data_IF_955672611677
#
_entry.id   IF_955672611677
#
_cell.length_a   1.000
_cell.length_b   1.000
_cell.length_c   1.000
_cell.angle_alpha   90.00
_cell.angle_beta   90.00
_cell.angle_gamma   90.00
#
_symmetry.space_group_name_H-M   'P 1'
#
loop_
_entity.id
_entity.type
_entity.pdbx_description
1 polymer ?
#
# COMPACT_ATOMS: atom_id res chain seq x y z
N UNK A 1 30.87 -28.00 -7.89
CA UNK A 1 29.99 -27.71 -7.06
C UNK A 1 29.44 -26.62 -6.75
N UNK A 2 28.45 -25.72 -7.96
CA UNK A 2 28.47 -24.28 -7.80
C UNK A 2 26.65 -24.53 -7.25
N UNK A 3 26.13 -24.12 -5.99
CA UNK A 3 25.05 -24.04 -5.86
C UNK A 3 24.95 -22.14 -6.09
N UNK A 4 24.24 -22.07 -7.40
CA UNK A 4 23.60 -20.82 -7.39
C UNK A 4 22.60 -20.33 -6.47
N UNK A 5 22.90 -20.21 -5.40
CA UNK A 5 22.16 -19.33 -4.30
C UNK A 5 21.78 -17.76 -4.37
N UNK A 6 21.53 -17.21 -5.33
CA UNK A 6 22.11 -15.82 -5.82
C UNK A 6 19.88 -15.13 -6.03
N UNK A 7 18.99 -16.07 -6.36
CA UNK A 7 18.20 -15.29 -6.80
C UNK A 7 16.75 -15.43 -6.08
N UNK A 8 16.97 -15.48 -5.12
CA UNK A 8 15.52 -15.31 -4.15
C UNK A 8 14.87 -14.08 -3.34
N UNK A 9 16.42 -13.59 -3.33
CA UNK A 9 16.10 -11.88 -2.95
C UNK A 9 15.75 -10.97 -3.50
N UNK A 10 15.27 -11.42 -4.93
CA UNK A 10 15.38 -9.81 -5.77
C UNK A 10 13.72 -9.75 -6.18
N UNK A 11 12.52 -10.88 -6.04
CA UNK A 11 11.84 -10.68 -5.95
C UNK A 11 10.74 -10.08 -4.96
N UNK A 12 11.06 -10.21 -3.99
CA UNK A 12 10.10 -9.32 -2.71
C UNK A 12 9.97 -7.78 -2.85
N UNK A 13 10.87 -7.34 -3.62
CA UNK A 13 10.82 -5.95 -3.73
C UNK A 13 9.10 -5.06 -4.59
N UNK A 14 8.67 -6.50 -4.92
CA UNK A 14 7.73 -5.72 -5.88
C UNK A 14 5.97 -5.98 -5.22
N UNK A 15 5.81 -6.04 -4.14
CA UNK A 15 4.62 -6.17 -3.57
C UNK A 15 4.47 -5.48 -2.03
N UNK A 16 4.53 -4.63 -2.18
CA UNK A 16 4.08 -3.12 -1.46
C UNK A 16 2.68 -3.06 -2.62
N UNK A 17 1.65 -3.64 -1.99
CA UNK A 17 0.08 -3.13 -2.37
C UNK A 17 0.40 -2.06 -1.17
N UNK A 18 1.09 -0.57 -2.40
CA UNK A 18 0.80 0.99 -1.89
C UNK A 18 -0.78 1.19 -2.16
N UNK A 19 -1.54 0.94 -1.25
CA UNK A 19 -3.17 1.73 -1.41
C UNK A 19 -2.98 3.10 -1.76
N UNK A 20 -3.21 3.37 -3.32
CA UNK A 20 -3.59 4.95 -3.74
C UNK A 20 -4.97 5.24 -3.22
N UNK A 21 -4.88 5.92 -2.54
CA UNK A 21 -6.31 7.28 -2.97
C UNK A 21 -6.89 6.71 -3.85
N UNK A 22 -8.06 6.49 -3.95
CA UNK A 22 -9.20 6.29 -4.85
C UNK A 22 -9.62 7.75 -5.03
N UNK A 23 -9.39 8.93 -4.54
CA UNK A 23 -9.64 10.12 -5.31
C UNK A 23 -8.76 10.73 -5.98
N UNK A 24 -7.46 11.06 -5.53
CA UNK A 24 -6.77 11.28 -6.66
C UNK A 24 -5.36 10.44 -6.80
N UNK A 25 -4.90 9.21 -6.34
CA UNK A 25 -4.35 8.42 -6.76
C UNK A 25 -2.85 8.69 -6.25
N UNK A 26 -2.80 9.57 -5.15
CA UNK A 26 -1.57 9.98 -4.19
C UNK A 26 -1.68 8.42 -3.27
N UNK A 27 -0.53 8.43 -2.64
CA UNK A 27 -0.05 7.19 -1.76
C UNK A 27 0.02 7.74 -0.42
N UNK A 28 -0.98 8.95 -0.22
CA UNK A 28 -1.03 9.67 0.79
C UNK A 28 -1.73 9.76 1.81
N UNK A 29 -2.35 7.95 2.03
CA UNK A 29 -4.25 7.76 2.37
C UNK A 29 -3.36 7.53 3.94
N UNK A 30 -4.10 7.84 4.99
CA UNK A 30 -3.84 7.71 6.73
C UNK A 30 -5.04 6.80 7.27
N UNK A 31 -4.59 5.80 7.97
CA UNK A 31 -5.68 5.61 8.84
C UNK A 31 -5.87 6.24 9.79
N UNK A 32 -7.19 6.73 10.56
CA UNK A 32 -7.84 7.68 11.70
C UNK A 32 -8.97 7.28 12.20
N UNK A 33 -8.88 6.26 13.17
CA UNK A 33 -10.53 5.82 13.80
C UNK A 33 -11.30 5.24 12.88
N UNK A 34 -11.04 4.33 12.59
CA UNK A 34 -11.84 3.24 11.38
C UNK A 34 -12.19 3.58 9.75
N UNK A 35 -11.36 4.92 9.56
CA UNK A 35 -11.81 5.59 8.37
C UNK A 35 -10.17 5.85 7.70
N UNK A 36 -9.95 5.23 6.45
CA UNK A 36 -9.05 5.69 5.40
C UNK A 36 -9.03 7.08 5.26
N UNK A 37 -8.26 8.18 4.99
CA UNK A 37 -8.40 9.61 4.71
C UNK A 37 -7.08 10.10 4.10
N UNK A 38 -7.23 10.65 3.04
CA UNK A 38 -5.90 10.88 2.40
C UNK A 38 -5.72 12.04 2.41
N UNK A 39 -4.72 12.60 3.14
CA UNK A 39 -4.05 14.06 3.74
C UNK A 39 -4.30 14.68 2.54
N UNK A 40 -3.99 13.99 0.99
CA UNK A 40 -3.42 15.58 -0.13
C UNK A 40 -4.88 15.57 -0.70
N UNK A 41 -5.71 15.16 -1.01
CA UNK A 41 -7.32 15.30 -1.85
C UNK A 41 -8.36 15.57 -0.47
N UNK A 42 -8.48 15.23 0.70
CA UNK A 42 -9.47 14.90 1.59
C UNK A 42 -10.19 13.72 1.38
N UNK A 43 -10.22 12.64 0.61
CA UNK A 43 -10.93 11.45 0.29
C UNK A 43 -11.04 10.90 1.88
N UNK A 44 -12.35 10.43 2.25
CA UNK A 44 -12.46 9.50 3.09
C UNK A 44 -13.29 8.23 3.35
N UNK A 45 -12.88 7.31 3.51
CA UNK A 45 -13.52 5.93 3.31
C UNK A 45 -13.51 5.15 4.49
N UNK A 46 -15.06 5.06 4.92
CA UNK A 46 -14.81 4.09 6.24
C UNK A 46 -14.35 2.61 5.95
N UNK A 47 -13.97 2.20 6.67
CA UNK A 47 -13.51 0.61 6.65
C UNK A 47 -14.43 -0.40 7.60
N UNK A 48 -15.01 0.53 8.13
CA UNK A 48 -15.80 -0.34 9.17
C UNK A 48 -17.56 -1.12 8.69
N UNK A 49 -17.47 -1.25 7.61
CA UNK A 49 -19.14 -1.84 7.22
C UNK A 49 -18.02 -3.36 5.93
N UNK A 50 -18.35 -4.28 6.29
CA UNK A 50 -18.18 -5.19 5.49
C UNK A 50 -18.76 -6.67 6.10
#
# INVERSE_FOLDING_TARGET
MSPDDGDWKKQLDKVKVVQKCPGCGQLSLKYEHGKIICSECGFEQNVGEI
#
